data_IF_837846020882
#
_entry.id   IF_837846020882
#
_cell.length_a   1.000
_cell.length_b   1.000
_cell.length_c   1.000
_cell.angle_alpha   90.00
_cell.angle_beta   90.00
_cell.angle_gamma   90.00
#
_symmetry.space_group_name_H-M   'P 1'
#
loop_
_entity.id
_entity.type
_entity.pdbx_description
1 polymer ?
#
# COMPACT_ATOMS: atom_id res chain seq x y z
N UNK A 1 24.06 6.84 -6.64
CA UNK A 1 24.08 6.88 -5.11
C UNK A 1 23.53 5.64 -4.35
N UNK A 2 22.60 5.44 -4.33
CA UNK A 2 22.17 4.30 -3.72
C UNK A 2 22.65 2.50 -4.38
N UNK A 3 22.50 2.55 -5.60
CA UNK A 3 23.32 1.69 -6.60
C UNK A 3 24.40 1.49 -6.22
N UNK A 4 25.23 2.67 -6.43
CA UNK A 4 26.68 2.48 -5.84
C UNK A 4 27.47 2.07 -4.15
N UNK A 5 26.26 2.41 -3.54
CA UNK A 5 26.17 1.91 -2.33
C UNK A 5 25.96 0.47 -1.95
N UNK A 6 25.28 -0.45 -3.29
CA UNK A 6 25.03 -1.62 -3.12
C UNK A 6 26.26 -2.50 -4.01
N UNK A 7 27.23 -1.70 -4.80
CA UNK A 7 28.23 -2.29 -5.75
C UNK A 7 27.50 -2.44 -6.97
N UNK A 8 26.30 -1.97 -7.33
CA UNK A 8 25.49 -2.51 -8.50
C UNK A 8 26.21 -1.55 -9.91
N UNK A 9 26.59 -2.27 -10.86
CA UNK A 9 26.76 -1.96 -12.11
C UNK A 9 26.42 -1.53 -13.12
N UNK A 10 26.23 -0.55 -14.60
CA UNK A 10 25.34 -1.22 -15.49
C UNK A 10 23.89 -1.32 -15.18
N UNK A 11 23.41 -1.92 -16.09
CA UNK A 11 21.69 -2.26 -15.90
C UNK A 11 21.34 -2.74 -14.56
N UNK A 12 21.94 -3.34 -13.52
CA UNK A 12 21.61 -3.85 -12.29
C UNK A 12 21.57 -2.89 -11.69
N UNK A 13 22.23 -1.75 -11.43
CA UNK A 13 22.51 -0.97 -11.12
C UNK A 13 21.04 -0.06 -11.18
N UNK A 14 20.48 0.21 -12.23
CA UNK A 14 19.61 0.97 -13.01
C UNK A 14 17.93 0.17 -12.57
N UNK A 15 18.15 -1.51 -12.17
CA UNK A 15 16.94 -2.18 -12.19
C UNK A 15 16.85 -1.95 -10.91
N UNK A 16 18.07 -1.79 -9.83
CA UNK A 16 18.28 -1.78 -8.32
C UNK A 16 17.59 -0.48 -8.15
N UNK A 17 17.65 0.46 -8.62
CA UNK A 17 17.14 1.76 -8.19
C UNK A 17 15.72 2.07 -8.52
N UNK A 18 15.15 1.69 -9.61
CA UNK A 18 13.56 1.39 -10.31
C UNK A 18 12.85 0.47 -9.29
N UNK A 19 13.21 -0.94 -8.78
CA UNK A 19 13.02 -1.82 -7.72
C UNK A 19 12.66 -0.40 -6.56
N UNK A 20 13.79 -0.46 -6.64
CA UNK A 20 13.58 0.86 -4.68
C UNK A 20 12.56 2.04 -5.04
N UNK A 21 12.99 2.67 -6.37
CA UNK A 21 11.61 3.61 -6.27
C UNK A 21 10.35 3.28 -6.31
N UNK A 22 9.87 1.57 -6.72
CA UNK A 22 8.94 1.17 -6.97
C UNK A 22 7.78 0.91 -5.37
N UNK A 23 9.07 0.06 -5.01
CA UNK A 23 8.78 -0.26 -3.16
C UNK A 23 8.87 0.69 -2.49
N UNK A 24 9.41 1.94 -2.90
CA UNK A 24 9.63 3.63 -1.97
C UNK A 24 8.06 4.69 -1.90
N UNK A 25 7.65 4.23 -2.94
CA UNK A 25 6.09 4.74 -3.64
C UNK A 25 5.09 4.21 -3.74
N UNK A 26 4.86 2.67 -3.61
CA UNK A 26 3.43 1.82 -3.70
C UNK A 26 3.69 1.07 -2.41
N UNK A 27 4.64 0.70 -1.78
CA UNK A 27 4.81 -0.19 -0.55
C UNK A 27 3.71 0.42 0.63
N UNK A 28 3.00 -0.36 0.89
CA UNK A 28 2.38 -0.24 2.33
C UNK A 28 2.46 -1.01 3.22
N UNK A 29 2.21 -0.45 4.39
CA UNK A 29 2.45 -1.39 5.70
C UNK A 29 1.53 -2.42 5.93
N UNK A 30 2.01 -3.51 5.99
CA UNK A 30 1.13 -4.76 6.09
C UNK A 30 1.22 -5.11 7.42
N UNK A 31 -0.19 -5.15 8.38
CA UNK A 31 -0.24 -5.85 8.95
C UNK A 31 -1.40 -6.64 9.92
N UNK A 32 -1.20 -7.33 10.61
CA UNK A 32 -2.21 -8.67 10.91
C UNK A 32 -3.06 -8.31 12.34
N UNK A 33 -4.43 -7.93 11.97
CA UNK A 33 -5.12 -7.54 13.24
C UNK A 33 -5.11 -9.17 14.16
N UNK A 34 -4.77 -8.08 15.90
CA UNK A 34 -4.92 -9.75 16.82
C UNK A 34 -5.74 -9.51 17.53
N UNK A 35 -5.88 -10.63 18.15
CA UNK A 35 -7.39 -11.07 18.88
C UNK A 35 -7.98 -9.76 20.17
N UNK A 36 -6.70 -9.19 20.68
CA UNK A 36 -6.59 -7.94 21.70
C UNK A 36 -6.77 -6.63 20.83
N UNK A 37 -7.84 -6.18 19.57
CA UNK A 37 -8.15 -5.28 18.72
C UNK A 37 -6.66 -4.34 18.56
N UNK A 38 -5.39 -5.11 18.23
CA UNK A 38 -3.99 -4.79 18.07
C UNK A 38 -3.52 -5.28 16.78
N UNK A 39 -2.51 -4.66 16.45
CA UNK A 39 -1.78 -4.81 14.90
C UNK A 39 -0.62 -5.07 15.43
N UNK A 40 -0.37 -6.54 14.52
CA UNK A 40 0.72 -7.22 14.58
C UNK A 40 1.70 -6.56 13.31
N UNK A 41 2.72 -5.98 13.33
CA UNK A 41 3.29 -5.51 11.83
C UNK A 41 3.73 -6.54 10.88
N UNK A 42 3.91 -6.41 10.29
CA UNK A 42 4.44 -7.62 9.09
C UNK A 42 5.70 -7.04 8.17
N UNK A 43 5.63 -5.66 8.12
CA UNK A 43 6.52 -5.30 7.60
C UNK A 43 5.72 -4.37 6.01
N UNK A 44 6.57 -4.10 5.02
CA UNK A 44 5.64 -3.91 3.69
C UNK A 44 5.39 -4.32 2.76
N UNK A 45 4.46 -4.27 2.31
CA UNK A 45 3.80 -5.34 0.98
C UNK A 45 3.82 -4.51 0.02
N UNK A 46 3.73 -5.18 -1.15
CA UNK A 46 3.25 -4.51 -2.79
C UNK A 46 1.58 -4.41 -2.88
N UNK A 47 0.86 -3.97 -3.14
CA UNK A 47 -0.11 -4.67 -3.74
C UNK A 47 -0.85 -3.79 -4.87
N UNK A 48 -0.24 -4.18 -5.72
CA UNK A 48 -0.72 -3.84 -7.41
C UNK A 48 -2.04 -3.16 -7.36
N UNK A 49 -3.50 -3.51 -7.14
CA UNK A 49 -4.57 -3.14 -7.87
C UNK A 49 -4.90 -1.98 -6.97
N UNK A 50 -4.11 -1.68 -5.22
CA UNK A 50 -4.27 -1.06 -4.49
C UNK A 50 -3.70 0.53 -4.66
N UNK A 51 -2.23 0.04 -4.93
CA UNK A 51 -1.24 1.10 -5.73
C UNK A 51 -1.73 2.09 -6.88
N UNK A 52 -2.74 1.72 -7.81
CA UNK A 52 -3.48 2.41 -8.89
C UNK A 52 -4.79 3.31 -8.30
N UNK A 53 -4.93 3.24 -6.75
CA UNK A 53 -5.85 4.76 -6.47
C UNK A 53 -5.31 5.36 -5.75
N UNK A 54 -5.75 6.55 -6.51
CA UNK A 54 -5.05 7.83 -5.94
C UNK A 54 -5.69 8.49 -5.14
N UNK A 55 -4.48 9.09 -4.68
CA UNK A 55 -4.85 10.43 -3.14
C UNK A 55 -5.99 11.26 -3.48
N UNK A 56 -7.11 11.47 -2.32
CA UNK A 56 -7.81 12.05 -2.23
C UNK A 56 -7.74 12.85 -0.49
N UNK A 57 -8.13 13.93 -0.31
CA UNK A 57 -8.48 14.25 0.63
C UNK A 57 -9.95 13.59 1.66
N UNK A 58 -10.60 13.73 0.51
CA UNK A 58 -11.88 13.59 0.60
C UNK A 58 -12.63 12.10 -0.25
N UNK A 59 -11.77 11.22 0.50
CA UNK A 59 -11.78 9.56 -0.92
C UNK A 59 -13.29 9.29 -0.56
N UNK A 60 -13.47 8.37 -1.18
CA UNK A 60 -14.72 7.45 -1.33
C UNK A 60 -14.02 5.86 -1.26
N UNK A 61 -13.25 5.75 -1.01
CA UNK A 61 -13.16 4.15 -0.57
C UNK A 61 -11.28 3.87 0.50
N UNK A 62 -11.45 2.88 1.20
CA UNK A 62 -10.62 3.27 2.15
C UNK A 62 -9.48 1.66 2.31
N UNK A 63 -8.82 1.83 2.47
CA UNK A 63 -7.48 0.26 2.74
C UNK A 63 -7.71 -0.39 4.13
N UNK A 64 -8.31 -1.56 4.40
CA UNK A 64 -8.00 -2.34 5.45
C UNK A 64 -7.34 -3.33 5.71
N UNK A 65 -6.98 -3.77 6.53
CA UNK A 65 -6.15 -5.10 6.59
C UNK A 65 -7.29 -6.46 6.95
N UNK A 66 -7.20 -7.18 6.18
CA UNK A 66 -7.97 -8.51 6.19
C UNK A 66 -8.09 -9.20 7.34
N UNK A 67 -9.41 -9.35 8.09
CA UNK A 67 -9.73 -10.00 9.24
C UNK A 67 -9.20 -11.67 8.94
N UNK A 68 -10.41 -12.15 7.41
CA UNK A 68 -10.17 -13.15 6.70
C UNK A 68 -10.06 -13.49 5.76
N UNK A 69 -8.30 -13.86 5.70
CA UNK A 69 -7.84 -14.25 4.47
C UNK A 69 -6.23 -14.85 4.72
N UNK A 70 -5.05 -14.86 3.74
CA UNK A 70 -4.30 -14.89 4.01
C UNK A 70 -3.54 -13.95 4.57
N UNK A 71 -2.28 -13.95 5.18
CA UNK A 71 -1.72 -13.50 6.06
C UNK A 71 -1.18 -12.14 5.46
N UNK A 72 -1.61 -10.71 5.78
CA UNK A 72 -0.90 -9.59 4.80
C UNK A 72 -1.76 -9.11 3.89
N UNK A 73 -3.11 -9.99 3.49
CA UNK A 73 -4.10 -9.52 2.74
C UNK A 73 -4.91 -8.30 2.97
N UNK A 74 -4.81 -7.91 1.99
CA UNK A 74 -5.58 -6.14 2.07
C UNK A 74 -6.60 -6.28 1.25
N UNK A 75 -8.35 -5.42 2.07
CA UNK A 75 -9.25 -5.35 1.58
C UNK A 75 -9.30 -3.67 1.41
N UNK A 76 -9.85 -3.38 -0.54
CA UNK A 76 -10.61 -2.00 -0.80
C UNK A 76 -11.75 -1.98 -0.46
N UNK A 77 -12.63 -0.95 0.09
CA UNK A 77 -13.37 -0.68 0.40
C UNK A 77 -14.51 0.69 -0.09
N UNK A 78 -15.50 0.53 -0.24
CA UNK A 78 -15.90 2.13 -0.54
C UNK A 78 -16.68 1.90 0.43
N UNK A 79 -16.64 3.85 0.79
CA UNK A 79 -17.13 4.34 1.77
C UNK A 79 -17.73 5.46 1.46
N UNK A 80 -17.94 5.58 0.19
CA UNK A 80 -19.33 6.45 -0.05
C UNK A 80 -19.82 5.83 -1.41
N UNK A 81 -20.77 6.14 -2.21
CA UNK A 81 -21.18 5.46 -3.24
C UNK A 81 -20.46 6.18 -4.36
N UNK A 82 -20.28 4.92 -5.49
CA UNK A 82 -18.64 5.35 -6.36
C UNK A 82 -19.83 5.08 -7.69
N UNK A 83 -20.00 6.08 -8.67
CA UNK A 83 -20.60 5.27 -10.07
C UNK A 83 -19.97 5.22 -11.15
N UNK A 84 -20.47 4.81 -12.12
CA UNK A 84 -19.54 3.98 -12.94
C UNK A 84 -19.03 5.03 -13.22
N UNK A 85 -17.55 4.67 -14.29
CA UNK A 85 -16.82 5.69 -14.91
C UNK A 85 -15.98 6.96 -13.78
N UNK A 86 -16.21 7.13 -12.45
CA UNK A 86 -15.83 7.98 -11.27
C UNK A 86 -14.36 6.88 -10.86
N UNK A 87 -13.55 7.98 -10.51
CA UNK A 87 -12.64 7.48 -9.88
C UNK A 87 -12.32 7.08 -8.78
N UNK A 88 -11.63 5.70 -8.38
CA UNK A 88 -11.71 5.48 -7.02
C UNK A 88 -10.70 5.88 -6.78
N UNK A 89 -10.82 6.45 -5.09
CA UNK A 89 -9.59 7.31 -4.15
C UNK A 89 -9.26 7.29 -2.74
N UNK A 90 -8.40 6.90 -2.65
CA UNK A 90 -7.92 6.49 -0.89
C UNK A 90 -7.07 7.91 -0.70
N UNK A 91 -7.13 7.90 1.00
CA UNK A 91 -6.35 8.51 1.47
C UNK A 91 -4.91 8.11 2.17
N UNK A 92 -3.54 8.86 1.41
CA UNK A 92 -2.44 8.63 1.36
C UNK A 92 -1.71 8.55 3.09
N UNK A 93 -2.28 10.27 3.64
CA UNK A 93 -1.69 10.72 4.65
C UNK A 93 -2.43 10.15 6.41
N UNK A 94 -3.96 9.67 5.78
CA UNK A 94 -4.03 9.06 7.08
C UNK A 94 -3.54 7.60 7.45
N UNK A 95 -2.68 7.49 8.23
CA UNK A 95 -2.68 6.39 8.70
C UNK A 95 -3.92 5.94 10.06
N UNK A 96 -4.52 6.78 10.09
CA UNK A 96 -5.92 6.40 11.31
C UNK A 96 -7.37 6.46 10.92
N UNK A 97 -7.73 5.91 9.39
CA UNK A 97 -8.65 5.27 9.02
C UNK A 97 -9.11 4.13 9.47
N UNK A 98 -8.45 4.03 10.45
CA UNK A 98 -9.07 2.63 11.44
C UNK A 98 -10.26 2.35 11.98
N UNK A 99 -11.69 1.92 11.32
CA UNK A 99 -12.90 1.51 11.90
C UNK A 99 -13.04 2.04 13.37
#
# INVERSE_FOLDING_TARGET
RLAEEAGLQGSEGEDFVRLSMIVKHNSAVAQRPTEDHSYHHLGLGLYELGCRANHSCFPNAIWLDAHDGPEGSRLFRSIRSIKKGQEVTNDYLSEHMQP
#
